data_IF_276024291693
#
_entry.id   IF_276024291693
#
_cell.length_a   1.000
_cell.length_b   1.000
_cell.length_c   1.000
_cell.angle_alpha   90.00
_cell.angle_beta   90.00
_cell.angle_gamma   90.00
#
_symmetry.space_group_name_H-M   'P 1'
#
loop_
_entity.id
_entity.type
_entity.pdbx_description
1 polymer ?
#
# COMPACT_ATOMS: atom_id res chain seq x y z
N UNK A 1 8.86 24.97 18.64
CA UNK A 1 8.96 23.60 17.44
C UNK A 1 9.97 24.30 16.08
N UNK A 2 11.11 23.64 15.31
CA UNK A 2 11.00 24.07 13.63
C UNK A 2 10.90 23.07 13.34
N UNK A 3 10.39 24.12 11.50
CA UNK A 3 10.28 22.19 10.71
C UNK A 3 11.46 23.07 9.98
N UNK A 4 12.07 21.87 9.55
CA UNK A 4 13.29 22.15 8.67
C UNK A 4 13.05 21.24 7.33
N UNK A 5 14.03 21.54 6.50
CA UNK A 5 13.70 20.23 4.91
C UNK A 5 15.12 20.04 5.06
N UNK A 6 15.29 18.53 5.19
CA UNK A 6 15.89 17.50 4.76
C UNK A 6 16.79 17.87 3.72
N UNK A 7 18.43 16.99 3.22
CA UNK A 7 19.10 17.41 2.37
C UNK A 7 18.41 17.15 0.43
N UNK A 8 17.88 15.44 1.07
CA UNK A 8 16.89 14.95 0.20
C UNK A 8 15.72 14.65 0.65
N UNK A 9 15.05 14.97 -0.47
CA UNK A 9 13.81 14.68 -0.37
C UNK A 9 13.28 13.19 -0.44
N UNK A 10 12.53 12.51 -0.58
CA UNK A 10 11.87 11.11 -0.93
C UNK A 10 10.65 11.21 -1.67
N UNK A 11 10.61 10.52 -2.78
CA UNK A 11 9.45 10.65 -3.63
C UNK A 11 8.76 9.00 -2.82
N UNK A 12 7.75 9.29 -2.05
CA UNK A 12 7.11 8.37 -1.65
C UNK A 12 5.36 8.06 -2.42
N UNK A 13 5.73 6.63 -2.43
CA UNK A 13 4.06 6.32 -3.10
C UNK A 13 3.16 6.00 -1.44
N UNK A 14 1.67 6.96 -1.58
CA UNK A 14 0.73 5.82 -0.39
C UNK A 14 0.34 4.84 -1.06
N UNK A 15 0.10 3.62 -0.01
CA UNK A 15 -1.35 2.79 0.05
C UNK A 15 -2.17 3.31 1.45
N UNK A 16 -3.22 3.19 0.67
CA UNK A 16 -4.24 3.47 1.23
C UNK A 16 -5.17 2.17 1.59
N UNK A 17 -5.74 1.37 2.69
CA UNK A 17 -6.02 0.24 3.14
C UNK A 17 -7.86 0.43 3.84
N UNK A 18 -8.93 0.33 3.36
CA UNK A 18 -10.16 0.17 3.89
C UNK A 18 -10.02 -0.60 5.05
N UNK A 19 -9.94 -0.86 5.70
CA UNK A 19 -9.59 -1.48 7.42
C UNK A 19 -8.62 -1.45 8.22
N UNK A 20 -8.12 -2.63 8.99
CA UNK A 20 -6.82 -2.86 9.60
C UNK A 20 -6.31 -3.80 9.32
N UNK A 21 -5.03 -3.71 9.12
CA UNK A 21 -3.85 -5.23 8.82
C UNK A 21 -3.55 -4.87 10.28
N UNK A 22 -4.10 -6.65 10.85
CA UNK A 22 -3.64 -7.56 11.78
C UNK A 22 -2.44 -8.43 11.66
N UNK A 23 -1.66 -8.16 12.78
CA UNK A 23 -0.15 -9.16 12.73
C UNK A 23 0.21 -9.31 14.12
N UNK A 24 0.66 -10.80 13.91
CA UNK A 24 1.11 -11.14 15.32
C UNK A 24 2.34 -10.79 15.81
N UNK A 25 3.61 -10.15 15.45
CA UNK A 25 4.57 -9.63 15.82
C UNK A 25 4.93 -7.89 14.73
N UNK A 26 5.93 -7.37 15.18
CA UNK A 26 6.25 -6.12 14.49
C UNK A 26 6.58 -6.43 13.69
N UNK A 27 6.04 -5.40 12.37
CA UNK A 27 6.27 -5.66 10.86
C UNK A 27 7.46 -4.85 10.46
N UNK A 28 8.28 -4.55 11.11
CA UNK A 28 9.57 -3.76 10.84
C UNK A 28 10.74 -4.85 9.62
N UNK A 29 10.80 -4.62 8.81
CA UNK A 29 11.48 -5.09 7.60
C UNK A 29 10.77 -6.25 7.01
N UNK A 30 9.41 -6.73 7.43
CA UNK A 30 8.80 -7.92 7.51
C UNK A 30 8.32 -7.45 6.00
N UNK A 31 8.32 -8.72 4.78
CA UNK A 31 7.54 -8.77 3.63
C UNK A 31 5.73 -8.60 4.30
N UNK A 32 5.07 -7.35 3.77
CA UNK A 32 3.41 -7.72 3.61
C UNK A 32 3.12 -8.58 2.70
N UNK A 33 3.40 -8.23 2.01
CA UNK A 33 2.40 -8.90 0.63
C UNK A 33 3.59 -8.28 -0.70
N UNK A 34 2.32 -9.00 -1.67
CA UNK A 34 2.80 -8.56 -3.44
C UNK A 34 1.55 -7.41 -3.48
N UNK A 35 2.24 -6.10 -4.01
CA UNK A 35 1.75 -5.34 -5.15
C UNK A 35 2.08 -5.71 -6.49
N UNK A 36 1.08 -5.71 -7.25
CA UNK A 36 0.92 -5.72 -8.67
C UNK A 36 0.37 -4.75 -9.04
N UNK A 37 1.18 -3.66 -9.91
CA UNK A 37 0.64 -2.29 -10.65
C UNK A 37 0.47 -2.26 -11.68
N UNK A 38 -1.11 -2.10 -12.49
CA UNK A 38 -1.05 -2.01 -13.67
C UNK A 38 -1.75 -1.09 -13.90
N UNK A 39 -1.13 0.33 -13.27
CA UNK A 39 -1.11 1.62 -13.50
C UNK A 39 -2.39 1.91 -13.08
N UNK A 40 -3.63 2.02 -14.02
CA UNK A 40 -5.11 2.37 -13.16
C UNK A 40 -5.38 1.26 -12.11
N UNK A 41 -5.13 -0.21 -12.20
CA UNK A 41 -5.58 -1.28 -12.04
C UNK A 41 -4.88 -1.31 -11.08
N UNK A 42 -4.66 -1.66 -9.68
CA UNK A 42 -4.11 -2.55 -9.05
C UNK A 42 -4.18 -3.68 -8.21
N UNK A 43 -3.24 -4.52 -8.08
CA UNK A 43 -3.59 -5.55 -6.84
C UNK A 43 -2.46 -5.58 -5.69
N UNK A 44 -2.86 -6.06 -4.64
CA UNK A 44 -2.40 -6.70 -3.99
C UNK A 44 -2.96 -7.71 -2.71
N UNK A 45 -2.05 -8.27 -2.70
CA UNK A 45 -2.39 -9.66 -1.88
C UNK A 45 -1.33 -9.93 -0.49
N UNK A 46 -2.20 -10.07 0.43
CA UNK A 46 -1.21 -10.01 2.21
C UNK A 46 -2.02 -11.58 2.71
N UNK A 47 -1.25 -12.17 3.08
CA UNK A 47 -1.94 -13.62 3.18
C UNK A 47 -2.65 -13.97 2.05
N UNK A 48 -3.69 -14.42 2.63
CA UNK A 48 -4.90 -15.24 1.94
C UNK A 48 -5.86 -14.11 1.07
N UNK A 49 -5.58 -13.13 1.19
CA UNK A 49 -6.81 -11.80 0.71
C UNK A 49 -6.14 -11.43 -0.23
N UNK A 50 -6.70 -10.95 -0.94
CA UNK A 50 -6.90 -10.35 -2.72
C UNK A 50 -7.25 -8.56 -1.88
N UNK A 51 -6.74 -7.76 -2.07
CA UNK A 51 -7.36 -6.57 -2.44
C UNK A 51 -7.56 -5.63 -4.20
N UNK A 52 -8.50 -5.71 -4.45
CA UNK A 52 -8.41 -4.47 -5.73
C UNK A 52 -8.45 -3.10 -5.50
N UNK A 53 -7.77 -2.37 -6.06
CA UNK A 53 -7.53 -1.14 -5.82
C UNK A 53 -7.09 -0.17 -7.40
N UNK A 54 -6.94 1.46 -7.04
CA UNK A 54 -6.89 2.14 -8.29
C UNK A 54 -5.59 2.75 -7.40
N UNK A 55 -4.70 2.96 -8.47
CA UNK A 55 -3.49 4.84 -8.51
C UNK A 55 -4.25 5.98 -8.84
N UNK A 56 -3.94 6.95 -7.80
CA UNK A 56 -4.65 8.30 -7.94
C UNK A 56 -3.38 9.35 -7.87
N UNK A 57 -3.37 10.36 -8.62
CA UNK A 57 -2.86 11.50 -8.43
C UNK A 57 -3.34 12.33 -7.21
N UNK A 58 -2.55 12.40 -5.90
CA UNK A 58 -3.40 13.38 -4.82
C UNK A 58 -3.44 14.99 -5.40
N UNK A 59 -4.39 15.46 -5.51
CA UNK A 59 -4.77 16.94 -5.74
C UNK A 59 -4.26 18.08 -5.36
N UNK A 60 -3.56 17.92 -3.67
CA UNK A 60 -2.73 18.32 -2.89
C UNK A 60 -1.60 17.49 -2.10
N UNK A 61 -0.30 17.64 -3.00
CA UNK A 61 0.70 16.62 -2.24
C UNK A 61 0.97 16.72 -0.48
N UNK A 62 1.36 15.52 0.01
CA UNK A 62 1.23 15.13 1.22
C UNK A 62 2.80 15.50 1.70
N UNK A 63 3.00 15.98 2.76
CA UNK A 63 4.54 16.44 3.37
C UNK A 63 4.79 15.11 4.19
N UNK A 64 6.19 14.37 4.11
CA UNK A 64 6.56 13.05 5.21
C UNK A 64 7.05 14.06 6.22
N UNK A 65 6.91 14.29 7.29
CA UNK A 65 7.86 14.57 8.34
C UNK A 65 8.33 13.45 9.44
N UNK A 66 9.67 13.79 9.57
CA UNK A 66 9.81 12.97 10.72
C UNK A 66 10.10 13.76 12.17
N UNK A 67 9.63 13.46 13.14
CA UNK A 67 10.09 13.49 14.22
C UNK A 67 10.87 13.72 14.80
N UNK A 68 12.33 14.31 15.21
CA UNK A 68 13.35 13.96 15.74
C UNK A 68 13.45 15.15 17.21
N UNK A 69 13.58 14.45 18.46
CA UNK A 69 13.19 15.52 19.76
C UNK A 69 12.29 16.19 19.59
N UNK A 70 12.77 17.84 19.77
CA UNK A 70 12.16 19.10 19.11
C UNK A 70 11.98 19.67 18.00
N UNK A 71 12.94 18.85 16.60
CA UNK A 71 12.83 19.37 15.69
C UNK A 71 11.70 18.51 14.62
N UNK A 72 10.84 18.91 13.53
CA UNK A 72 10.17 18.90 12.70
C UNK A 72 11.24 18.57 11.41
N UNK A 73 11.65 17.38 10.96
CA UNK A 73 12.26 17.17 9.26
C UNK A 73 11.21 16.78 8.41
N UNK A 74 11.78 17.64 7.14
CA UNK A 74 10.32 17.04 6.36
C UNK A 74 11.61 16.06 5.48
N UNK A 75 11.15 14.71 5.19
CA UNK A 75 12.30 13.56 4.70
C UNK A 75 11.38 13.55 3.21
N UNK A 76 10.42 13.70 3.07
CA UNK A 76 9.52 12.96 1.46
C UNK A 76 8.32 14.44 1.61
N UNK A 77 7.63 13.35 0.37
CA UNK A 77 7.09 14.27 -0.19
C UNK A 77 5.79 12.62 -1.00
N UNK A 78 4.45 12.78 -0.78
CA UNK A 78 3.78 11.84 -1.40
C UNK A 78 2.56 12.67 -2.14
N UNK A 79 2.79 11.70 -3.65
CA UNK A 79 2.45 12.84 -4.78
C UNK A 79 0.92 11.74 -5.29
N UNK A 80 1.23 10.52 -5.13
CA UNK A 80 0.09 9.33 -6.02
C UNK A 80 -0.44 8.63 -4.48
N UNK A 81 -1.30 7.90 -5.01
CA UNK A 81 -1.87 7.27 -3.71
C UNK A 81 -2.46 5.70 -4.41
N UNK A 82 -2.57 4.62 -3.79
CA UNK A 82 -2.95 3.06 -4.37
C UNK A 82 -3.87 3.10 -3.40
N UNK A 83 -5.21 3.25 -3.41
CA UNK A 83 -6.44 3.22 -2.32
C UNK A 83 -7.17 1.61 -3.09
N UNK A 84 -7.12 1.10 -1.68
CA UNK A 84 -8.16 -0.36 -1.74
C UNK A 84 -9.45 -0.12 -1.13
N UNK A 85 -10.60 0.45 -1.52
CA UNK A 85 -11.62 0.74 -0.65
C UNK A 85 -12.27 -1.02 -1.19
N UNK A 86 -12.44 -1.93 -1.79
CA UNK A 86 -13.09 -2.99 -1.90
C UNK A 86 -12.66 -4.24 -0.68
N UNK A 87 -13.83 -4.48 -0.58
CA UNK A 87 -13.88 -5.28 0.23
C UNK A 87 -12.63 -6.72 0.50
N UNK A 88 -11.46 -7.46 0.81
CA UNK A 88 -10.89 -8.01 0.35
C UNK A 88 -11.47 -9.83 0.08
N UNK A 89 -10.78 -9.97 -1.07
CA UNK A 89 -11.81 -11.22 -1.80
C UNK A 89 -10.42 -12.34 -1.14
N UNK A 90 -11.62 -13.40 -1.04
CA UNK A 90 -10.43 -14.71 -0.84
C UNK A 90 -9.57 -14.49 -2.18
N UNK A 91 -8.46 -15.64 -1.88
CA UNK A 91 -7.45 -16.09 -3.30
C UNK A 91 -8.87 -17.39 -3.53
N UNK A 92 -8.93 -17.59 -5.01
CA UNK A 92 -9.68 -18.82 -5.76
C UNK A 92 -8.37 -19.95 -5.14
N UNK A 93 -9.19 -21.15 -4.68
CA UNK A 93 -8.90 -22.45 -4.48
C UNK A 93 -8.16 -23.14 -6.46
N UNK A 94 -7.37 -23.02 -6.44
CA UNK A 94 -6.89 -23.06 -8.24
C UNK A 94 -7.15 -24.51 -8.11
N UNK A 95 -7.41 -25.72 -7.79
CA UNK A 95 -8.04 -26.63 -7.66
C UNK A 95 -9.03 -27.15 -8.35
N UNK A 96 -9.39 -26.64 -7.56
CA UNK A 96 -11.26 -26.20 -8.31
C UNK A 96 -11.17 -25.22 -9.96
N UNK A 97 -10.86 -24.47 -10.18
CA UNK A 97 -10.09 -23.80 -11.37
C UNK A 97 -10.27 -24.69 -12.59
N UNK A 98 -8.74 -25.50 -12.40
CA UNK A 98 -8.73 -26.45 -13.45
C UNK A 98 -9.80 -27.58 -13.70
N UNK A 99 -9.94 -27.99 -12.11
CA UNK A 99 -11.23 -29.27 -12.52
C UNK A 99 -12.18 -28.76 -13.52
N UNK A 100 -12.91 -27.24 -13.68
CA UNK A 100 -13.70 -26.69 -14.25
C UNK A 100 -13.45 -26.65 -15.89
N UNK A 101 -11.84 -26.48 -15.72
CA UNK A 101 -11.46 -26.56 -17.41
C UNK A 101 -11.50 -27.74 -17.63
N UNK A 102 -11.09 -28.78 -17.19
CA UNK A 102 -11.30 -30.41 -17.56
C UNK A 102 -12.42 -30.87 -17.73
N UNK A 103 -13.37 -29.98 -17.75
CA UNK A 103 -14.87 -30.54 -18.05
C UNK A 103 -15.78 -29.67 -18.84
N UNK A 104 -14.91 -28.93 -19.51
CA UNK A 104 -15.67 -28.19 -20.92
C UNK A 104 -14.87 -28.78 -22.10
#
# INVERSE_FOLDING_TARGET
MILTKADKIKDFMMIELQGEVQYSENLDGLKLGKLEDGGQKCKLVIGNHILRGKAETLSKPIAVIQKSNQNLIMVGMIRKKIIFSERPAPIPDQTKQTMKQLIK
#
